data_IF_788355579747
#
_entry.id   IF_788355579747
#
_cell.length_a   1.000
_cell.length_b   1.000
_cell.length_c   1.000
_cell.angle_alpha   90.00
_cell.angle_beta   90.00
_cell.angle_gamma   90.00
#
_symmetry.space_group_name_H-M   'P 1'
#
loop_
_entity.id
_entity.type
_entity.pdbx_description
1 polymer ?
#
# COMPACT_ATOMS: atom_id res chain seq x y z
N UNK A 1 -15.68 2.11 15.67
CA UNK A 1 -15.58 3.28 14.92
C UNK A 1 -15.90 3.00 13.26
N UNK A 2 -16.82 3.78 12.52
CA UNK A 2 -16.39 3.43 11.42
C UNK A 2 -15.19 4.33 10.67
N UNK A 3 -14.32 3.48 10.02
CA UNK A 3 -13.54 4.19 9.32
C UNK A 3 -14.15 4.69 8.31
N UNK A 4 -13.69 6.53 8.35
CA UNK A 4 -13.73 7.23 7.77
C UNK A 4 -12.89 7.63 6.51
N UNK A 5 -12.92 6.87 5.47
CA UNK A 5 -11.66 7.23 4.88
C UNK A 5 -10.87 8.31 4.00
N UNK A 6 -9.78 8.70 4.18
CA UNK A 6 -8.81 9.66 3.76
C UNK A 6 -9.61 10.42 2.68
N UNK A 7 -10.03 11.62 2.97
CA UNK A 7 -9.89 12.69 1.82
C UNK A 7 -11.42 12.33 1.41
N UNK A 8 -12.89 11.58 2.27
CA UNK A 8 -13.79 11.13 1.40
C UNK A 8 -14.66 12.46 0.95
N UNK A 9 -14.73 13.51 1.61
CA UNK A 9 -15.54 14.62 0.66
C UNK A 9 -14.72 15.14 -0.28
N UNK A 10 -13.66 15.37 0.07
CA UNK A 10 -12.78 16.09 -1.13
C UNK A 10 -12.56 15.41 -2.36
N UNK A 11 -12.48 13.83 -2.25
CA UNK A 11 -12.32 13.33 -3.25
C UNK A 11 -13.85 12.94 -4.10
N UNK A 12 -15.01 13.01 -3.46
CA UNK A 12 -16.52 12.52 -4.31
C UNK A 12 -16.83 13.80 -4.56
N UNK A 13 -16.49 14.84 -3.82
CA UNK A 13 -16.54 16.60 -4.88
C UNK A 13 -15.51 16.57 -6.38
N UNK A 14 -14.37 15.84 -6.11
CA UNK A 14 -13.77 16.29 -7.53
C UNK A 14 -13.63 15.14 -8.25
N UNK A 15 -14.25 14.18 -8.27
CA UNK A 15 -14.17 13.02 -9.07
C UNK A 15 -15.96 13.36 -9.76
N UNK A 16 -16.55 14.11 -8.95
CA UNK A 16 -18.20 14.37 -9.75
C UNK A 16 -18.70 13.16 -10.36
N UNK A 17 -18.54 11.50 -10.16
CA UNK A 17 -18.95 10.46 -10.56
C UNK A 17 -20.39 10.64 -10.86
N UNK A 18 -21.01 9.94 -11.91
CA UNK A 18 -22.51 10.30 -12.21
C UNK A 18 -23.47 8.57 -12.71
N UNK A 19 -24.37 8.68 -12.74
CA UNK A 19 -25.06 7.47 -13.24
C UNK A 19 -24.40 7.02 -14.43
N UNK A 20 -24.44 6.20 -14.49
CA UNK A 20 -23.39 5.23 -16.08
C UNK A 20 -22.12 4.95 -16.04
N UNK A 21 -21.72 5.91 -15.07
CA UNK A 21 -20.37 5.82 -14.90
C UNK A 21 -19.21 4.25 -15.31
N UNK A 22 -18.22 4.32 -15.67
CA UNK A 22 -17.37 3.22 -15.24
C UNK A 22 -16.11 3.87 -14.35
N UNK A 23 -16.16 3.26 -12.97
CA UNK A 23 -15.29 3.86 -12.09
C UNK A 23 -14.52 2.38 -11.88
N UNK A 24 -12.91 3.05 -11.87
CA UNK A 24 -11.87 1.87 -11.82
C UNK A 24 -10.81 2.44 -10.67
N UNK A 25 -10.79 2.03 -9.29
CA UNK A 25 -10.66 1.90 -7.82
C UNK A 25 -8.78 1.00 -8.21
N UNK A 26 -8.32 1.59 -8.41
CA UNK A 26 -6.86 0.78 -8.23
C UNK A 26 -6.14 0.27 -6.93
N UNK A 27 -7.15 0.78 -5.97
CA UNK A 27 -6.35 0.99 -4.22
C UNK A 27 -8.09 -0.20 -3.63
N UNK A 28 -8.44 -1.04 -4.03
CA UNK A 28 -9.93 -0.96 -3.59
C UNK A 28 -9.90 -1.57 -1.25
N UNK A 29 -8.86 -1.91 -1.16
CA UNK A 29 -8.79 -2.11 0.39
C UNK A 29 -9.98 -2.93 1.03
N UNK A 30 -10.64 -2.06 1.72
CA UNK A 30 -12.32 -2.15 2.43
C UNK A 30 -12.92 -1.79 1.83
N UNK A 31 -13.07 -0.92 0.96
CA UNK A 31 -14.18 -0.71 0.33
C UNK A 31 -14.94 0.73 0.93
N UNK A 32 -13.92 1.68 1.69
CA UNK A 32 -14.33 2.94 2.20
C UNK A 32 -14.89 3.44 0.68
N UNK A 33 -13.58 3.93 0.37
CA UNK A 33 -14.29 4.84 -0.63
C UNK A 33 -15.25 4.30 -1.95
N UNK A 34 -15.23 2.80 -1.86
CA UNK A 34 -15.92 2.48 -2.79
C UNK A 34 -17.63 2.55 -2.85
N UNK A 35 -18.17 2.40 -1.50
CA UNK A 35 -19.67 2.63 -0.55
C UNK A 35 -19.69 4.57 -1.36
N UNK A 36 -19.02 5.25 -0.49
CA UNK A 36 -18.98 6.77 -1.02
C UNK A 36 -19.56 6.91 -2.34
N UNK A 37 -18.68 6.14 -3.29
CA UNK A 37 -18.22 6.24 -5.11
C UNK A 37 -20.06 5.96 -5.45
N UNK A 38 -20.21 4.75 -5.35
CA UNK A 38 -20.97 3.88 -5.84
C UNK A 38 -22.81 4.63 -5.27
N UNK A 39 -22.76 4.88 -3.96
CA UNK A 39 -23.71 5.97 -3.65
C UNK A 39 -24.25 7.47 -4.88
N UNK A 40 -23.25 7.83 -5.01
CA UNK A 40 -23.34 8.91 -6.46
C UNK A 40 -23.81 8.39 -7.82
N UNK A 41 -23.08 7.33 -7.81
CA UNK A 41 -23.86 6.18 -8.99
C UNK A 41 -25.29 5.87 -9.26
N UNK A 42 -25.82 6.49 -7.85
CA UNK A 42 -27.46 6.42 -8.23
C UNK A 42 -27.78 5.27 -8.63
N UNK A 43 -27.54 3.68 -8.71
CA UNK A 43 -27.64 2.64 -9.29
C UNK A 43 -27.67 2.43 -10.39
N UNK A 44 -26.33 3.01 -11.45
CA UNK A 44 -25.97 2.77 -12.55
C UNK A 44 -25.05 2.81 -13.15
N UNK A 45 -24.25 2.37 -13.76
CA UNK A 45 -22.61 2.27 -14.28
C UNK A 45 -21.93 0.85 -13.21
N UNK A 46 -20.47 1.21 -13.83
CA UNK A 46 -19.92 -0.07 -13.50
C UNK A 46 -18.93 0.34 -12.20
N UNK A 47 -18.34 -0.76 -11.18
CA UNK A 47 -17.57 -0.05 -10.48
C UNK A 47 -16.62 -1.11 -10.51
N UNK A 48 -15.09 -1.08 -10.93
CA UNK A 48 -14.28 -2.12 -11.06
C UNK A 48 -13.03 -2.02 -9.55
N UNK A 49 -12.83 -2.73 -8.31
CA UNK A 49 -12.45 -2.79 -7.37
C UNK A 49 -10.80 -3.54 -7.99
N UNK A 50 -9.50 -3.10 -7.91
CA UNK A 50 -8.73 -3.34 -8.42
C UNK A 50 -7.53 -3.87 -6.49
N UNK A 51 -7.23 -4.69 -6.74
CA UNK A 51 -6.32 -5.17 -4.99
C UNK A 51 -5.26 -6.32 -5.33
N UNK A 52 -3.73 -6.09 -4.92
CA UNK A 52 -2.74 -7.15 -4.98
C UNK A 52 -3.20 -7.96 -3.27
N UNK A 53 -3.40 -7.69 -2.12
CA UNK A 53 -3.82 -7.76 -1.40
C UNK A 53 -5.05 -9.29 -1.58
N UNK A 54 -4.38 -10.63 -1.51
CA UNK A 54 -5.74 -11.73 -1.23
C UNK A 54 -6.76 -11.24 -0.33
N UNK A 55 -6.79 -10.56 0.72
CA UNK A 55 -7.81 -10.28 1.73
C UNK A 55 -8.51 -9.31 1.07
N UNK A 56 -8.43 -8.43 0.19
CA UNK A 56 -9.30 -7.57 -0.15
C UNK A 56 -10.29 -8.38 -1.16
N UNK A 57 -10.50 -9.72 -2.03
CA UNK A 57 -11.42 -10.57 -2.65
C UNK A 57 -12.58 -10.56 -2.12
N UNK A 58 -12.57 -11.20 -0.71
CA UNK A 58 -13.72 -11.40 0.38
C UNK A 58 -14.38 -10.01 0.63
N UNK A 59 -13.68 -9.16 1.18
CA UNK A 59 -14.30 -7.84 0.96
C UNK A 59 -15.01 -7.13 0.38
N UNK A 60 -14.26 -7.21 -1.12
CA UNK A 60 -14.92 -6.40 -2.07
C UNK A 60 -16.48 -7.56 -2.30
N UNK A 61 -16.10 -8.71 -2.49
CA UNK A 61 -17.72 -9.83 -2.40
C UNK A 61 -18.52 -9.13 -1.38
N UNK A 62 -18.33 -8.78 -0.12
CA UNK A 62 -19.39 -8.57 0.75
C UNK A 62 -19.26 -7.07 0.49
N UNK A 63 -18.82 -5.65 -0.17
CA UNK A 63 -19.23 -4.71 -0.60
C UNK A 63 -20.25 -4.69 -2.24
N UNK A 64 -19.63 -5.60 -3.02
CA UNK A 64 -20.65 -6.39 -4.37
C UNK A 64 -22.09 -6.56 -4.18
N UNK A 65 -22.25 -7.77 -2.91
CA UNK A 65 -23.50 -8.19 -2.22
C UNK A 65 -24.33 -6.90 -1.79
N UNK A 66 -24.26 -5.72 -1.58
CA UNK A 66 -24.40 -4.63 -1.18
C UNK A 66 -25.15 -3.39 -2.28
N UNK A 67 -24.98 -3.98 -3.24
CA UNK A 67 -25.08 -2.79 -4.54
C UNK A 67 -26.30 -3.70 -5.45
N UNK A 68 -26.63 -2.56 -5.79
CA UNK A 68 -27.90 -2.33 -6.77
C UNK A 68 -28.38 -1.65 -7.77
N UNK A 69 -28.37 -2.33 -8.78
CA UNK A 69 -28.06 -1.81 -10.48
C UNK A 69 -26.74 -1.33 -11.03
N UNK A 70 -25.66 -1.62 -9.91
CA UNK A 70 -24.24 -0.91 -10.37
C UNK A 70 -23.69 -2.83 -10.41
N UNK A 71 -22.83 -2.49 -11.62
CA UNK A 71 -22.19 -3.81 -12.51
C UNK A 71 -20.94 -3.95 -11.15
N UNK A 72 -20.55 -4.63 -10.59
CA UNK A 72 -19.24 -4.90 -10.14
C UNK A 72 -18.14 -5.54 -10.32
N UNK A 73 -16.80 -5.25 -10.30
CA UNK A 73 -15.79 -6.53 -10.88
C UNK A 73 -14.92 -6.46 -10.19
N UNK A 74 -14.10 -7.44 -9.56
CA UNK A 74 -12.94 -7.61 -8.48
C UNK A 74 -11.50 -8.29 -9.60
N UNK A 75 -10.26 -6.97 -9.37
CA UNK A 75 -9.20 -7.40 -10.32
C UNK A 75 -8.51 -8.13 -9.14
N UNK A 76 -8.09 -9.44 -8.88
CA UNK A 76 -6.82 -9.61 -8.03
C UNK A 76 -5.46 -9.41 -8.83
N UNK A 77 -4.74 -8.19 -8.91
CA UNK A 77 -3.72 -7.75 -9.85
C UNK A 77 -3.15 -6.53 -8.89
N UNK A 78 -1.71 -5.95 -9.52
CA UNK A 78 -1.35 -4.61 -8.88
C UNK A 78 -2.14 -3.58 -9.72
N UNK A 79 -1.95 -2.37 -9.36
CA UNK A 79 -2.91 -1.18 -9.80
C UNK A 79 -1.89 -1.44 -11.45
N UNK A 80 -0.95 -1.28 -12.29
CA UNK A 80 -0.39 -0.65 -13.18
C UNK A 80 -1.05 -1.72 -14.41
N UNK A 81 -1.00 -3.44 -13.89
CA UNK A 81 -1.02 -4.64 -14.64
C UNK A 81 -2.78 -4.65 -14.93
N UNK A 82 -3.50 -4.25 -13.99
CA UNK A 82 -5.04 -4.39 -14.02
C UNK A 82 -5.34 -2.93 -14.73
N UNK A 83 -4.90 -2.23 -14.96
CA UNK A 83 -5.32 -0.98 -15.90
C UNK A 83 -5.03 -1.27 -17.42
N UNK A 84 -3.73 -1.67 -17.44
CA UNK A 84 -3.20 -2.22 -18.98
C UNK A 84 -4.39 -3.53 -19.16
N UNK A 85 -4.31 -4.39 -18.59
CA UNK A 85 -5.46 -5.18 -18.64
C UNK A 85 -6.94 -5.11 -19.59
N UNK A 86 -6.89 -4.14 -17.97
CA UNK A 86 -9.12 -3.09 -18.56
C UNK A 86 -8.90 -2.39 -20.01
N UNK A 87 -7.78 -1.31 -20.34
CA UNK A 87 -7.50 -1.19 -21.06
C UNK A 87 -7.44 -1.80 -22.88
N UNK A 88 -6.59 -3.11 -22.75
CA UNK A 88 -6.76 -3.90 -23.82
C UNK A 88 -8.43 -4.85 -23.86
N UNK A 89 -9.33 -4.42 -22.91
CA UNK A 89 -10.27 -5.05 -22.79
C UNK A 89 -11.52 -4.56 -23.28
N UNK A 90 -10.89 -3.12 -23.78
CA UNK A 90 -11.41 -1.62 -24.29
C UNK A 90 -12.52 -1.00 -23.27
N UNK A 91 -12.10 -1.41 -21.99
CA UNK A 91 -12.54 -0.47 -20.94
C UNK A 91 -11.97 0.71 -21.00
N UNK A 92 -13.07 1.90 -21.28
CA UNK A 92 -12.49 3.10 -21.26
C UNK A 92 -13.31 3.76 -19.45
N UNK A 93 -12.68 4.16 -18.64
CA UNK A 93 -12.79 4.86 -17.31
C UNK A 93 -13.37 5.93 -17.04
N UNK A 94 -14.41 6.56 -17.06
CA UNK A 94 -15.02 7.80 -16.54
C UNK A 94 -14.00 8.24 -15.35
N UNK A 95 -13.79 7.68 -14.22
CA UNK A 95 -12.90 7.82 -13.34
C UNK A 95 -11.87 6.67 -13.02
N UNK A 96 -10.63 7.12 -12.77
CA UNK A 96 -9.93 6.31 -12.29
C UNK A 96 -9.32 6.87 -10.49
N UNK A 97 -9.19 6.23 -9.60
CA UNK A 97 -8.99 6.60 -8.69
C UNK A 97 -7.50 5.58 -7.99
N UNK A 98 -6.67 6.17 -6.93
CA UNK A 98 -5.46 5.59 -6.21
C UNK A 98 -5.34 6.30 -5.01
N UNK A 99 -5.44 5.48 -3.64
CA UNK A 99 -5.43 5.99 -2.56
C UNK A 99 -4.06 5.13 -2.13
N UNK A 100 -3.06 5.67 -1.94
CA UNK A 100 -1.67 5.81 -2.25
C UNK A 100 -1.62 5.11 -1.03
N UNK A 101 -1.13 4.37 -0.08
CA UNK A 101 -0.79 3.87 0.91
C UNK A 101 -0.77 2.66 1.68
N UNK A 102 -0.37 2.63 3.33
CA UNK A 102 -1.21 1.20 3.38
C UNK A 102 -2.71 1.06 4.31
N UNK A 103 -2.94 0.08 3.74
CA UNK A 103 -4.94 0.23 4.67
C UNK A 103 -4.56 0.40 6.38
N UNK A 104 -5.69 0.68 7.20
CA UNK A 104 -5.58 0.22 8.60
C UNK A 104 -5.29 -1.47 8.37
N UNK A 105 -5.72 -1.81 7.90
CA UNK A 105 -6.25 -3.51 8.30
C UNK A 105 -4.53 -3.93 8.30
N UNK A 106 -3.59 -3.26 7.37
CA UNK A 106 -2.43 -3.78 6.89
C UNK A 106 -1.79 -3.72 8.41
N UNK A 107 -1.60 -3.10 8.94
CA UNK A 107 -1.26 -2.47 9.85
C UNK A 107 -1.84 -2.89 11.53
N UNK A 108 -2.98 -3.00 11.34
CA UNK A 108 -3.46 -3.66 12.20
C UNK A 108 -3.52 -5.14 12.89
N UNK A 109 -3.11 -5.89 11.62
CA UNK A 109 -2.58 -7.55 11.50
C UNK A 109 -0.89 -7.59 11.45
N UNK A 110 -0.62 -7.52 12.97
CA UNK A 110 0.96 -7.70 13.42
C UNK A 110 1.34 -8.99 12.38
N UNK A 111 0.67 -10.32 12.04
CA UNK A 111 1.42 -10.80 11.07
C UNK A 111 1.88 -10.29 9.96
N UNK A 112 1.63 -9.12 9.41
CA UNK A 112 1.55 -8.65 8.21
C UNK A 112 2.81 -8.04 8.07
N UNK A 113 3.09 -7.63 9.16
CA UNK A 113 4.49 -7.35 9.91
C UNK A 113 4.85 -5.90 9.59
N UNK A 114 3.79 -5.15 8.88
CA UNK A 114 3.62 -3.21 8.58
C UNK A 114 4.09 -2.49 10.10
N UNK A 115 3.45 -3.33 11.16
CA UNK A 115 3.77 -2.33 12.39
C UNK A 115 5.37 -2.20 12.91
N UNK A 116 5.64 -1.26 13.57
CA UNK A 116 6.85 -0.93 14.20
C UNK A 116 6.76 -1.18 16.08
N UNK A 117 5.11 -0.57 16.07
CA UNK A 117 4.46 -1.27 17.41
C UNK A 117 3.99 -2.60 17.59
N UNK A 118 3.00 -3.28 16.78
CA UNK A 118 3.10 -4.31 17.38
C UNK A 118 3.97 -5.58 16.81
N UNK A 119 4.41 -6.37 17.65
CA UNK A 119 5.03 -7.47 17.05
C UNK A 119 4.98 -8.41 16.18
N UNK A 120 5.65 -8.77 14.92
CA UNK A 120 5.09 -9.93 14.35
C UNK A 120 6.14 -10.41 13.39
N UNK A 121 6.37 -11.42 12.06
CA UNK A 121 7.12 -11.88 11.24
C UNK A 121 7.80 -10.01 10.63
N UNK A 122 8.97 -10.11 10.50
CA UNK A 122 9.21 -9.00 9.35
C UNK A 122 8.95 -9.36 7.67
N UNK A 123 7.94 -9.45 7.38
CA UNK A 123 7.00 -9.50 6.14
C UNK A 123 7.04 -8.04 4.98
N UNK A 124 6.29 -7.65 5.47
CA UNK A 124 5.80 -6.23 4.97
C UNK A 124 5.34 -6.47 3.31
N UNK A 125 5.26 -7.38 3.05
CA UNK A 125 4.38 -7.73 1.73
C UNK A 125 2.80 -7.03 1.54
N UNK A 126 2.32 -6.82 0.64
CA UNK A 126 0.87 -5.75 0.28
C UNK A 126 0.31 -7.26 0.10
N UNK A 127 0.84 -8.22 -1.31
CA UNK A 127 0.64 -9.98 -1.28
C UNK A 127 1.88 -10.59 -0.64
N UNK A 128 1.31 -11.59 0.00
CA UNK A 128 2.45 -12.60 0.95
C UNK A 128 2.57 -13.29 -0.20
N UNK A 129 1.94 -13.84 -1.01
CA UNK A 129 2.44 -15.13 -1.93
C UNK A 129 3.20 -14.88 -2.89
N UNK A 130 3.78 -13.86 -3.44
CA UNK A 130 4.91 -13.53 -4.44
C UNK A 130 5.73 -12.72 -3.36
N UNK A 131 6.85 -12.67 -4.23
CA UNK A 131 8.56 -11.47 -4.25
C UNK A 131 8.98 -12.25 -2.76
N UNK A 132 9.78 -11.03 -2.19
CA UNK A 132 10.57 -11.32 -0.95
C UNK A 132 10.21 -10.25 -0.05
N UNK A 133 10.00 -10.65 1.38
CA UNK A 133 9.87 -9.44 2.61
C UNK A 133 10.83 -8.88 2.44
N UNK A 134 10.69 -8.19 3.76
CA UNK A 134 11.58 -7.12 4.33
C UNK A 134 12.62 -8.26 5.31
N UNK A 135 12.50 -9.21 5.70
CA UNK A 135 13.27 -9.94 6.48
C UNK A 135 14.52 -10.26 5.12
N UNK A 136 14.41 -10.80 4.25
CA UNK A 136 15.28 -11.34 2.90
C UNK A 136 15.84 -9.72 3.09
N UNK A 137 15.82 -8.61 2.59
CA UNK A 137 15.90 -7.90 2.60
C UNK A 137 17.03 -6.53 3.59
N UNK A 138 16.69 -6.97 4.95
CA UNK A 138 17.19 -6.78 6.00
C UNK A 138 18.53 -8.28 6.13
N UNK A 139 18.73 -9.61 6.23
CA UNK A 139 19.24 -10.66 6.50
C UNK A 139 20.14 -10.53 5.32
N UNK A 140 19.59 -10.43 3.92
CA UNK A 140 20.85 -10.51 3.01
C UNK A 140 21.30 -9.64 2.04
N UNK A 141 20.74 -8.17 2.34
CA UNK A 141 21.05 -7.23 1.65
C UNK A 141 22.54 -6.93 2.37
N UNK A 142 23.47 -5.86 1.14
CA UNK A 142 24.44 -5.12 1.77
C UNK A 142 24.19 -3.99 2.69
N UNK A 143 25.14 -3.56 3.48
CA UNK A 143 24.99 -2.28 3.92
C UNK A 143 24.64 -0.91 3.06
N UNK A 144 25.57 -1.54 2.11
CA UNK A 144 25.19 -0.04 0.96
C UNK A 144 23.57 -0.02 0.56
N UNK A 145 23.00 -1.58 0.33
CA UNK A 145 21.69 -1.48 -0.33
C UNK A 145 20.51 -0.82 0.80
N UNK A 146 20.75 -1.12 1.73
CA UNK A 146 20.01 -0.98 3.09
C UNK A 146 20.04 0.34 3.15
N UNK A 147 21.07 0.88 3.20
CA UNK A 147 21.32 2.37 3.60
C UNK A 147 20.69 3.52 2.42
N UNK A 148 21.51 2.86 1.40
CA UNK A 148 20.18 3.66 -0.12
C UNK A 148 18.76 2.93 0.12
N UNK A 149 18.28 2.22 -0.03
CA UNK A 149 16.81 1.96 0.42
C UNK A 149 16.39 3.27 1.47
N UNK A 150 16.67 3.09 2.99
CA UNK A 150 16.30 3.79 4.23
C UNK A 150 16.65 5.41 3.49
N UNK A 151 17.48 6.12 3.15
CA UNK A 151 18.03 7.16 2.52
C UNK A 151 17.02 7.60 1.42
N UNK A 152 16.59 7.01 0.70
CA UNK A 152 15.94 7.04 -0.99
C UNK A 152 14.48 6.81 -0.28
N UNK A 153 13.73 6.43 -0.08
CA UNK A 153 12.33 6.04 0.60
C UNK A 153 11.84 6.40 1.79
N UNK A 154 13.40 6.72 2.64
CA UNK A 154 12.59 6.88 4.53
C UNK A 154 13.02 8.18 4.62
N UNK A 155 14.31 9.00 4.03
CA UNK A 155 14.64 10.16 4.34
C UNK A 155 15.13 9.74 5.46
N UNK A 156 16.04 8.83 5.49
CA UNK A 156 16.58 8.83 6.77
C UNK A 156 17.96 9.11 7.20
N UNK A 157 17.85 10.08 8.03
CA UNK A 157 19.31 10.69 8.24
C UNK A 157 20.54 10.06 8.76
N UNK A 158 20.36 9.26 9.76
CA UNK A 158 21.06 8.31 10.01
C UNK A 158 21.05 6.58 9.44
N UNK A 159 20.97 6.85 8.04
CA UNK A 159 20.52 5.61 6.85
C UNK A 159 21.84 4.94 7.16
N UNK A 160 23.02 4.87 6.76
CA UNK A 160 24.31 4.38 7.47
C UNK A 160 24.37 3.64 8.37
N UNK A 161 24.19 4.63 9.23
CA UNK A 161 24.02 4.23 10.95
C UNK A 161 23.54 2.58 11.33
N UNK A 162 22.29 3.10 10.89
CA UNK A 162 21.30 1.87 11.00
C UNK A 162 21.46 0.66 10.53
N UNK A 163 21.88 0.48 8.63
CA UNK A 163 22.43 -0.45 8.00
C UNK A 163 23.38 -1.15 8.56
N UNK A 164 24.64 -0.13 9.12
CA UNK A 164 25.43 -1.13 9.71
C UNK A 164 25.34 -1.73 10.92
N UNK A 165 24.24 -1.09 11.82
CA UNK A 165 23.57 -1.86 13.32
C UNK A 165 22.71 -3.18 12.95
N UNK A 166 21.90 -3.12 11.66
CA UNK A 166 21.18 -4.01 11.13
C UNK A 166 21.97 -5.27 10.66
N UNK A 167 23.18 -4.84 10.04
CA UNK A 167 24.31 -5.87 9.66
C UNK A 167 25.35 -6.79 10.93
N UNK A 168 25.49 -5.94 11.46
CA UNK A 168 26.32 -6.31 12.80
C UNK A 168 25.17 -7.74 13.46
N UNK A 169 23.90 -6.78 13.77
CA UNK A 169 22.62 -7.62 14.81
C UNK A 169 22.40 -9.22 13.89
N UNK A 170 22.51 -9.09 12.29
CA UNK A 170 22.17 -10.50 11.80
C UNK A 170 23.15 -11.33 11.49
N UNK A 171 24.78 -10.63 11.47
CA UNK A 171 25.87 -11.33 11.69
C UNK A 171 25.71 -12.40 13.06
N UNK A 172 25.04 -12.04 14.33
CA UNK A 172 24.75 -12.67 15.81
C UNK A 172 23.62 -13.64 15.50
N UNK A 173 22.02 -13.27 15.00
CA UNK A 173 20.95 -14.03 15.08
C UNK A 173 20.16 -13.29 13.65
N UNK A 174 19.74 -14.06 12.48
CA UNK A 174 18.83 -13.37 11.46
C UNK A 174 17.84 -13.02 12.35
N UNK A 175 17.46 -12.01 11.92
CA UNK A 175 16.17 -10.76 12.09
C UNK A 175 14.81 -10.90 11.61
N UNK A 176 14.23 -11.45 12.29
CA UNK A 176 13.06 -12.39 11.73
C UNK A 176 11.69 -11.95 12.53
N UNK A 177 11.94 -10.54 13.55
CA UNK A 177 10.52 -9.91 13.82
C UNK A 177 10.56 -8.36 13.33
N UNK A 178 9.59 -7.97 13.30
CA UNK A 178 9.46 -6.55 13.52
C UNK A 178 9.90 -5.81 14.59
N UNK A 179 9.84 -6.34 15.91
CA UNK A 179 9.93 -5.86 17.17
C UNK A 179 11.22 -5.71 17.01
N UNK A 180 12.73 -6.82 17.01
CA UNK A 180 13.58 -7.05 16.76
C UNK A 180 14.40 -6.26 16.03
N UNK A 181 13.86 -5.65 14.43
CA UNK A 181 14.16 -4.40 13.99
C UNK A 181 14.00 -3.24 14.45
N UNK A 182 12.92 -3.07 15.14
CA UNK A 182 12.54 -1.69 15.18
C UNK A 182 13.43 -1.27 16.46
N UNK A 183 13.73 -2.03 17.87
CA UNK A 183 15.06 -2.38 18.68
C UNK A 183 16.23 -2.10 18.14
N UNK A 184 16.90 -2.66 17.21
CA UNK A 184 18.16 -2.18 16.40
C UNK A 184 18.27 -0.66 15.47
N UNK A 185 17.05 -0.38 15.23
CA UNK A 185 16.92 1.04 14.59
C UNK A 185 17.09 2.22 15.67
N UNK A 186 15.93 1.76 17.15
CA UNK A 186 16.20 2.48 18.14
C UNK A 186 17.41 2.86 18.69
N UNK A 187 18.11 1.85 19.05
CA UNK A 187 19.59 1.81 19.37
C UNK A 187 20.43 2.65 18.72
N UNK A 188 20.48 2.18 17.35
CA UNK A 188 20.88 2.93 15.99
C UNK A 188 20.79 4.44 16.43
N UNK A 189 19.13 5.00 16.50
CA UNK A 189 18.98 6.43 16.16
C UNK A 189 19.70 7.42 17.15
N UNK A 190 19.63 8.67 16.93
CA UNK A 190 20.36 9.70 17.90
C UNK A 190 19.66 9.99 18.89
N UNK A 191 20.28 10.23 20.00
CA UNK A 191 19.78 10.81 20.99
C UNK A 191 18.81 11.38 20.93
N UNK A 192 18.77 12.52 19.94
CA UNK A 192 17.86 13.31 19.78
C UNK A 192 16.42 13.07 18.90
N UNK A 193 16.42 11.61 17.94
CA UNK A 193 15.55 11.49 17.52
C UNK A 193 14.79 10.28 18.31
N UNK A 194 15.13 9.72 19.12
CA UNK A 194 14.71 8.97 20.45
C UNK A 194 13.85 9.46 21.10
N UNK A 195 14.36 11.04 21.41
CA UNK A 195 13.40 12.16 22.26
C UNK A 195 12.22 12.68 21.36
N UNK A 196 12.71 13.05 20.29
CA UNK A 196 11.37 13.30 19.40
C UNK A 196 9.82 12.35 19.68
N UNK A 197 8.93 13.67 19.09
CA UNK A 197 7.42 13.21 18.94
C UNK A 197 7.08 11.86 18.04
N UNK A 198 7.92 10.97 17.34
CA UNK A 198 7.96 10.01 16.90
C UNK A 198 8.68 8.79 16.54
N UNK A 199 8.05 7.32 17.31
CA UNK A 199 9.26 6.58 17.10
C UNK A 199 10.16 6.32 15.83
N UNK A 200 11.69 6.63 16.24
CA UNK A 200 12.89 6.89 15.40
C UNK A 200 12.39 5.28 14.25
N UNK A 201 12.07 4.03 14.49
CA UNK A 201 12.11 3.29 13.50
C UNK A 201 10.92 3.65 12.48
N UNK A 202 9.83 4.59 12.85
CA UNK A 202 9.03 5.07 11.38
C UNK A 202 9.45 4.97 10.19
N UNK A 203 10.53 5.94 9.63
CA UNK A 203 10.96 6.16 8.49
C UNK A 203 11.75 5.03 7.78
N UNK A 204 12.31 4.05 8.66
CA UNK A 204 12.91 3.51 8.10
C UNK A 204 12.01 1.90 7.67
N UNK A 205 10.92 1.56 8.57
CA UNK A 205 9.68 0.95 8.48
C UNK A 205 8.94 1.15 6.87
N UNK A 206 8.95 2.28 6.73
CA UNK A 206 8.31 2.83 5.52
C UNK A 206 9.01 2.59 4.64
N UNK A 207 10.74 2.90 4.79
CA UNK A 207 11.76 3.03 3.31
C UNK A 207 11.40 1.34 2.87
N UNK A 208 11.71 0.46 3.86
CA UNK A 208 11.59 -0.94 3.67
C UNK A 208 10.45 -1.54 3.04
N UNK A 209 9.07 -0.35 3.43
CA UNK A 209 7.74 -0.96 3.06
C UNK A 209 7.70 -0.73 1.50
N UNK A 210 8.31 0.42 1.35
CA UNK A 210 8.36 0.94 -0.18
C UNK A 210 9.21 0.32 -1.46
N UNK A 211 10.45 -0.03 -0.78
CA UNK A 211 11.40 -0.78 -1.59
C UNK A 211 11.11 -2.39 -1.90
N UNK A 212 10.07 -3.35 -0.73
CA UNK A 212 9.36 -4.82 -0.62
C UNK A 212 8.83 -4.61 -1.82
N UNK A 213 7.68 -3.71 -1.72
CA UNK A 213 6.34 -3.43 -2.75
C UNK A 213 6.81 -2.62 -3.93
N UNK A 214 7.53 -2.46 -4.25
CA UNK A 214 7.74 -1.41 -5.52
C UNK A 214 7.26 0.20 -5.54
N UNK A 215 6.99 0.74 -4.70
CA UNK A 215 5.45 1.04 -4.71
C UNK A 215 5.54 2.85 -5.43
N UNK A 216 7.09 3.36 -5.33
CA UNK A 216 7.17 4.38 -6.48
C UNK A 216 7.45 3.98 -8.05
N UNK A 217 7.86 2.71 -8.21
CA UNK A 217 7.66 2.18 -9.80
C UNK A 217 6.38 1.85 -10.15
N UNK A 218 5.79 1.25 -9.00
CA UNK A 218 4.26 0.85 -8.96
C UNK A 218 3.36 2.21 -9.85
N UNK A 219 3.29 3.51 -9.02
CA UNK A 219 2.88 4.51 -9.19
C UNK A 219 3.41 5.18 -10.03
N UNK A 220 4.62 5.06 -10.94
CA UNK A 220 5.16 5.45 -12.41
C UNK A 220 4.32 4.63 -13.37
N UNK A 221 4.32 3.51 -13.28
CA UNK A 221 3.76 2.71 -14.20
C UNK A 221 2.40 2.86 -14.15
N UNK A 222 1.41 3.06 -12.93
CA UNK A 222 -0.04 3.16 -12.92
C UNK A 222 -0.63 4.60 -13.44
N UNK A 223 0.82 5.74 -13.39
CA UNK A 223 -0.18 6.87 -13.68
C UNK A 223 -0.29 6.95 -14.89
N UNK A 224 0.77 6.62 -15.67
CA UNK A 224 0.95 5.71 -17.25
C UNK A 224 -0.34 5.13 -17.31
N UNK A 225 -0.46 3.80 -17.15
CA UNK A 225 -1.59 2.87 -17.65
C UNK A 225 -2.76 3.70 -17.47
N UNK A 226 -2.97 4.31 -16.22
CA UNK A 226 -4.34 5.25 -16.23
C UNK A 226 -5.02 6.10 -17.01
N UNK A 227 -3.77 6.91 -17.62
CA UNK A 227 -3.81 8.07 -18.77
C UNK A 227 -4.08 7.53 -19.81
N UNK A 228 -3.87 6.00 -20.12
CA UNK A 228 -4.42 5.16 -21.35
C UNK A 228 -6.00 4.83 -21.13
N UNK A 229 -6.32 4.31 -19.65
CA UNK A 229 -7.81 3.92 -19.45
C UNK A 229 -8.26 4.81 -19.30
N UNK A 230 -8.53 5.70 -19.06
CA UNK A 230 -9.02 7.08 -19.01
C UNK A 230 -10.13 7.32 -20.23
N UNK A 231 -11.22 7.50 -20.37
CA UNK A 231 -11.92 8.44 -21.25
C UNK A 231 -11.71 9.58 -21.65
N UNK A 232 -11.85 9.75 -22.59
CA UNK A 232 -11.56 11.72 -23.12
C UNK A 232 -12.48 12.81 -22.08
N UNK A 233 -12.25 13.22 -21.60
CA UNK A 233 -13.54 14.20 -20.28
C UNK A 233 -12.64 14.23 -18.84
#
# INVERSE_FOLDING_TARGET
MEHVPVLATELIDLIAVRPGDIVVDGTFGAGGHARLITAQMAGSGTYIGVDRDPGAAARFAAFAAEQSGITTRFVAATFPDAFAALHAESVSANVVILDIGVSSMQIDEPQRGFSYMADGPLDMRMDPSTGTGADMLVNEGSADEIARVLREYGEEPSAWRIAQAIVVARDLEPITTTRQLANIIYEASPAAARAGRGHPAKRSFQALRIAVNDELGMIDRGLDAALELLAPG
#
